data_IF_871670736686
#
_entry.id   IF_871670736686
#
_cell.length_a   1.000
_cell.length_b   1.000
_cell.length_c   1.000
_cell.angle_alpha   90.00
_cell.angle_beta   90.00
_cell.angle_gamma   90.00
#
_symmetry.space_group_name_H-M   'P 1'
#
loop_
_entity.id
_entity.type
_entity.pdbx_description
1 polymer ?
#
# COMPACT_ATOMS: atom_id res chain seq x y z
N UNK A 1 -35.39 71.95 -29.60
CA UNK A 1 -35.85 71.71 -28.10
C UNK A 1 -36.54 70.71 -27.91
N UNK A 2 -36.00 69.32 -28.21
CA UNK A 2 -36.74 67.96 -28.30
C UNK A 2 -36.42 67.79 -26.73
N UNK A 3 -37.56 67.60 -26.12
CA UNK A 3 -37.97 66.63 -24.98
C UNK A 3 -37.06 65.23 -24.70
N UNK A 4 -36.29 64.85 -24.13
CA UNK A 4 -36.18 63.41 -23.87
C UNK A 4 -36.66 63.12 -23.15
N UNK A 5 -38.32 62.26 -22.96
CA UNK A 5 -39.15 61.64 -22.20
C UNK A 5 -40.20 60.58 -22.63
N UNK A 6 -39.43 59.65 -22.66
CA UNK A 6 -40.18 58.53 -23.09
C UNK A 6 -39.61 57.13 -22.58
N UNK A 7 -39.27 56.09 -21.63
CA UNK A 7 -38.52 55.22 -21.78
C UNK A 7 -38.25 54.32 -20.62
N UNK A 8 -39.34 54.95 -19.89
CA UNK A 8 -39.65 53.97 -18.30
C UNK A 8 -41.18 53.69 -19.04
N UNK A 9 -41.05 52.45 -19.69
CA UNK A 9 -41.83 51.65 -20.06
C UNK A 9 -42.62 50.40 -18.75
N UNK A 10 -43.71 50.99 -18.06
CA UNK A 10 -43.88 50.15 -16.90
C UNK A 10 -43.82 48.83 -16.77
N UNK A 11 -42.96 48.28 -16.34
CA UNK A 11 -42.83 46.60 -16.16
C UNK A 11 -44.29 46.24 -15.56
N UNK A 12 -45.21 45.29 -16.39
CA UNK A 12 -46.20 44.69 -15.75
C UNK A 12 -46.04 43.79 -14.96
N UNK A 13 -46.73 43.60 -13.96
CA UNK A 13 -46.53 42.68 -12.38
C UNK A 13 -46.28 41.71 -13.02
N UNK A 14 -46.75 41.24 -14.24
CA UNK A 14 -46.57 40.10 -14.37
C UNK A 14 -45.04 39.69 -15.08
N UNK A 15 -44.65 40.38 -15.41
CA UNK A 15 -42.94 40.71 -16.17
C UNK A 15 -42.04 40.41 -14.84
N UNK A 16 -42.48 41.32 -14.13
CA UNK A 16 -41.69 41.60 -12.60
C UNK A 16 -41.65 40.31 -12.00
N UNK A 17 -43.05 39.19 -11.86
CA UNK A 17 -42.67 37.86 -11.50
C UNK A 17 -42.06 37.05 -12.35
N UNK A 18 -42.26 37.46 -13.83
CA UNK A 18 -41.21 36.25 -14.25
C UNK A 18 -39.92 36.75 -13.99
N UNK A 19 -39.42 37.56 -13.89
CA UNK A 19 -37.64 37.98 -13.93
C UNK A 19 -37.64 37.82 -12.47
N UNK A 20 -38.09 38.28 -11.08
CA UNK A 20 -38.06 37.38 -10.12
C UNK A 20 -38.37 35.58 -9.82
N UNK A 21 -38.33 35.26 -10.78
CA UNK A 21 -39.20 33.41 -10.96
C UNK A 21 -37.83 33.35 -11.69
N UNK A 22 -37.30 33.70 -12.23
CA UNK A 22 -36.14 32.87 -13.25
C UNK A 22 -34.89 33.60 -12.51
N UNK A 23 -35.14 34.44 -11.44
CA UNK A 23 -33.50 35.11 -10.72
C UNK A 23 -33.62 33.99 -9.44
N UNK A 24 -34.81 33.43 -9.22
CA UNK A 24 -34.88 32.56 -7.98
C UNK A 24 -34.73 31.30 -9.00
N UNK A 25 -34.87 30.62 -9.53
CA UNK A 25 -34.38 29.50 -10.72
C UNK A 25 -32.71 29.39 -10.85
N UNK A 26 -32.02 30.51 -11.15
CA UNK A 26 -30.71 30.35 -11.44
C UNK A 26 -29.83 30.61 -10.07
N UNK A 27 -30.10 31.57 -8.78
CA UNK A 27 -29.78 31.23 -7.76
C UNK A 27 -30.25 29.72 -6.74
N UNK A 28 -30.81 29.33 -7.53
CA UNK A 28 -30.81 27.44 -6.92
C UNK A 28 -29.82 26.45 -7.53
N UNK A 29 -29.60 27.14 -8.88
CA UNK A 29 -28.72 26.48 -9.62
C UNK A 29 -27.61 26.54 -9.28
N UNK A 30 -27.10 27.43 -8.02
CA UNK A 30 -25.39 27.73 -7.39
C UNK A 30 -25.54 26.58 -6.67
N UNK A 31 -26.18 25.97 -5.82
CA UNK A 31 -25.90 25.30 -4.95
C UNK A 31 -25.84 23.87 -5.14
N UNK A 32 -25.54 23.17 -6.56
CA UNK A 32 -25.16 22.34 -6.99
C UNK A 32 -23.07 22.20 -6.25
N UNK A 33 -23.03 21.61 -5.22
CA UNK A 33 -22.11 21.58 -4.38
C UNK A 33 -21.47 20.14 -5.63
N UNK A 34 -20.89 20.65 -5.78
CA UNK A 34 -20.02 19.18 -6.40
C UNK A 34 -19.85 18.35 -5.19
N UNK A 35 -19.92 17.21 -5.40
CA UNK A 35 -20.17 15.95 -4.14
C UNK A 35 -19.18 15.37 -4.55
N UNK A 36 -18.21 15.62 -3.41
CA UNK A 36 -16.67 15.45 -3.42
C UNK A 36 -16.46 13.77 -3.78
N UNK A 37 -16.21 13.04 -4.45
CA UNK A 37 -16.36 11.38 -3.99
C UNK A 37 -15.56 11.02 -2.92
N UNK A 38 -16.67 9.93 -1.95
CA UNK A 38 -16.00 9.98 -0.70
C UNK A 38 -14.44 9.41 -1.05
N UNK A 39 -13.59 9.83 -0.64
CA UNK A 39 -12.23 9.46 -0.86
C UNK A 39 -11.33 7.72 -0.75
N UNK A 40 -11.08 7.47 -2.15
CA UNK A 40 -11.17 5.54 -2.25
C UNK A 40 -10.08 5.41 -1.07
N UNK A 41 -10.51 4.45 -0.41
CA UNK A 41 -10.02 3.94 0.46
C UNK A 41 -8.96 3.23 -0.38
N UNK A 42 -7.35 3.15 0.20
CA UNK A 42 -6.58 2.54 -0.10
C UNK A 42 -6.90 1.01 0.20
N UNK A 43 -6.33 0.47 -0.93
CA UNK A 43 -6.49 -1.21 -1.45
C UNK A 43 -5.12 -1.92 -1.28
N UNK A 44 -5.19 -3.03 -0.56
CA UNK A 44 -3.72 -3.68 -0.18
C UNK A 44 -4.45 -4.96 -0.87
N UNK A 45 -3.33 -5.85 -1.78
CA UNK A 45 -3.16 -7.12 -1.90
C UNK A 45 -1.81 -8.07 -1.67
N UNK A 46 -1.91 -8.78 -2.00
CA UNK A 46 -0.28 -9.94 -1.56
C UNK A 46 -0.30 -10.13 -3.28
N UNK A 47 0.54 -9.83 -3.69
CA UNK A 47 0.94 -10.19 -5.03
C UNK A 47 2.04 -11.37 -4.91
N UNK A 48 2.90 -11.16 -3.91
CA UNK A 48 4.06 -12.49 -3.36
C UNK A 48 4.26 -12.45 -1.93
N UNK A 49 4.27 -13.49 -1.42
CA UNK A 49 4.94 -14.23 -0.47
C UNK A 49 6.42 -13.87 0.01
N UNK A 50 6.74 -13.67 1.29
CA UNK A 50 8.47 -13.66 1.30
C UNK A 50 8.92 -15.27 1.33
N UNK A 51 10.02 -15.18 0.90
CA UNK A 51 10.72 -16.94 0.42
C UNK A 51 12.35 -16.64 0.57
N UNK A 52 12.84 -17.31 1.73
CA UNK A 52 14.54 -17.45 1.79
C UNK A 52 15.01 -18.45 1.15
N UNK A 53 14.07 -19.53 0.38
CA UNK A 53 14.75 -20.74 -0.28
C UNK A 53 15.15 -21.97 0.54
N UNK A 54 15.76 -22.94 -0.22
CA UNK A 54 16.73 -23.38 1.12
C UNK A 54 18.24 -23.12 1.22
N UNK A 55 18.20 -23.30 2.43
CA UNK A 55 19.45 -23.45 3.07
C UNK A 55 19.85 -24.99 3.84
N UNK A 56 21.46 -24.90 3.91
CA UNK A 56 22.13 -26.17 5.11
C UNK A 56 22.49 -24.98 6.14
N UNK A 57 21.99 -25.48 7.63
CA UNK A 57 22.49 -24.49 8.87
C UNK A 57 23.71 -25.68 9.37
N UNK A 58 24.96 -24.77 9.55
CA UNK A 58 25.96 -25.57 10.13
C UNK A 58 25.93 -25.51 11.65
N UNK A 59 27.20 -25.87 12.36
CA UNK A 59 26.68 -26.28 13.90
C UNK A 59 26.05 -25.20 14.70
N UNK A 60 26.35 -23.74 14.00
CA UNK A 60 26.29 -22.51 14.83
C UNK A 60 24.94 -22.08 14.47
N UNK A 61 24.39 -21.89 13.64
CA UNK A 61 23.73 -21.44 13.05
C UNK A 61 23.95 -19.92 12.39
N UNK A 62 22.84 -19.17 12.17
CA UNK A 62 23.42 -17.95 11.29
C UNK A 62 22.38 -17.33 11.35
N UNK A 63 22.13 -16.15 10.08
CA UNK A 63 21.04 -15.17 9.68
C UNK A 63 20.51 -15.58 8.24
N UNK A 64 19.81 -15.43 7.86
CA UNK A 64 19.66 -15.60 6.38
C UNK A 64 18.41 -14.13 5.94
N UNK A 65 19.21 -12.91 4.57
CA UNK A 65 18.45 -11.95 4.58
C UNK A 65 18.11 -11.29 2.91
N UNK A 66 16.89 -11.26 2.96
CA UNK A 66 16.33 -11.04 1.20
C UNK A 66 16.56 -9.58 1.44
N UNK A 67 16.87 -9.02 0.55
CA UNK A 67 16.58 -7.62 0.58
C UNK A 67 15.59 -6.88 -0.20
N UNK A 68 14.78 -5.93 -0.51
CA UNK A 68 13.65 -6.08 -1.08
C UNK A 68 14.03 -5.72 -2.77
N UNK A 69 15.43 -5.74 -3.43
CA UNK A 69 16.15 -5.80 -4.66
C UNK A 69 16.01 -6.97 -4.81
N UNK A 70 15.31 -8.05 -3.83
CA UNK A 70 15.66 -9.60 -4.61
C UNK A 70 17.03 -10.31 -4.15
N UNK A 71 18.01 -9.46 -3.70
CA UNK A 71 19.01 -10.67 -3.33
C UNK A 71 18.95 -10.88 -2.24
N UNK A 72 20.04 -12.22 -2.09
CA UNK A 72 19.86 -12.85 -0.66
C UNK A 72 21.29 -13.00 -0.27
N UNK A 73 21.41 -12.65 0.80
CA UNK A 73 22.99 -13.03 1.18
C UNK A 73 22.72 -13.60 3.26
N UNK A 74 23.65 -14.39 3.40
CA UNK A 74 23.80 -15.06 4.65
C UNK A 74 24.86 -14.52 5.38
N UNK A 75 24.80 -15.10 6.99
CA UNK A 75 25.70 -14.51 7.92
C UNK A 75 25.92 -15.84 8.69
N UNK A 76 26.94 -15.98 9.36
CA UNK A 76 27.16 -17.37 10.23
C UNK A 76 28.00 -18.27 9.20
N UNK A 77 27.30 -19.38 9.94
CA UNK A 77 27.10 -21.29 9.46
C UNK A 77 26.19 -21.42 8.45
N UNK A 78 25.43 -20.84 7.46
CA UNK A 78 24.69 -20.95 6.62
C UNK A 78 25.23 -21.08 5.00
N UNK A 79 24.64 -22.10 4.87
CA UNK A 79 25.49 -22.36 3.38
C UNK A 79 23.67 -22.35 2.63
N UNK A 80 23.76 -21.46 1.24
CA UNK A 80 22.52 -21.40 0.74
C UNK A 80 22.56 -22.12 -0.75
N UNK A 81 21.69 -23.05 -0.52
CA UNK A 81 21.55 -24.24 -1.83
C UNK A 81 20.27 -24.15 -2.75
N UNK A 82 20.76 -24.44 -3.74
CA UNK A 82 19.64 -24.56 -4.90
C UNK A 82 18.99 -26.23 -5.01
N UNK A 83 18.12 -26.29 -4.49
CA UNK A 83 17.22 -27.51 -4.06
C UNK A 83 15.67 -27.16 -5.51
N UNK A 84 15.36 -26.18 -6.28
CA UNK A 84 14.26 -25.34 -6.50
C UNK A 84 13.33 -24.84 -6.07
N UNK A 85 13.75 -24.77 -4.54
CA UNK A 85 13.22 -23.43 -3.55
C UNK A 85 13.56 -22.06 -4.28
N UNK A 86 12.94 -21.58 -5.03
CA UNK A 86 13.38 -19.67 -5.11
C UNK A 86 12.82 -19.13 -3.92
N UNK A 87 13.99 -18.23 -3.77
CA UNK A 87 13.92 -16.82 -2.66
C UNK A 87 13.41 -15.47 -3.57
N UNK A 88 12.43 -14.64 -2.56
CA UNK A 88 12.67 -13.58 -3.04
C UNK A 88 11.65 -13.04 -2.34
N UNK A 89 11.36 -11.53 -2.23
CA UNK A 89 11.10 -10.54 -1.15
C UNK A 89 9.61 -10.68 -1.26
N UNK A 90 8.96 -10.20 -0.25
CA UNK A 90 7.51 -10.17 0.01
C UNK A 90 6.94 -8.73 -1.63
N UNK A 91 6.25 -8.88 -2.22
CA UNK A 91 5.51 -7.49 -2.97
C UNK A 91 3.82 -7.36 -2.55
N UNK A 92 3.63 -6.53 -2.49
CA UNK A 92 2.19 -6.11 -2.01
C UNK A 92 1.56 -5.03 -3.29
N UNK A 93 0.53 -5.12 -3.86
CA UNK A 93 -0.02 -4.54 -4.66
C UNK A 93 -0.63 -3.18 -3.98
N UNK A 94 -0.53 -2.11 -4.06
CA UNK A 94 -1.09 -0.88 -3.61
C UNK A 94 -1.99 0.15 -4.68
N UNK A 95 -3.37 0.14 -4.47
CA UNK A 95 -4.39 0.91 -4.83
C UNK A 95 -4.77 2.68 -4.38
N UNK A 96 -4.29 3.29 -4.69
CA UNK A 96 -4.69 4.79 -3.90
C UNK A 96 -4.54 6.25 -4.42
N UNK A 97 -5.45 7.09 -4.70
CA UNK A 97 -5.37 8.21 -4.97
C UNK A 97 -4.00 8.51 -6.22
N UNK A 98 -3.63 9.55 -6.76
CA UNK A 98 -2.43 10.22 -6.71
C UNK A 98 -2.12 11.25 -5.77
N UNK A 99 -1.31 11.72 -5.28
CA UNK A 99 -1.11 12.29 -4.25
C UNK A 99 -1.43 11.93 -2.75
N UNK A 100 -1.35 10.48 -2.77
CA UNK A 100 -2.01 10.15 -1.70
C UNK A 100 -0.25 9.43 -1.00
N UNK A 101 -0.40 9.99 0.53
CA UNK A 101 0.71 9.84 1.32
C UNK A 101 0.61 8.45 1.83
N UNK A 102 1.81 7.20 1.62
CA UNK A 102 1.60 5.93 2.15
C UNK A 102 2.45 5.86 3.65
N UNK A 103 2.06 5.45 4.22
CA UNK A 103 3.16 4.79 6.02
C UNK A 103 3.25 3.25 5.58
N UNK A 104 4.46 2.89 5.58
CA UNK A 104 4.02 1.42 6.12
C UNK A 104 4.86 0.98 7.29
N UNK A 105 3.69 0.41 8.29
CA UNK A 105 4.46 -0.38 9.06
C UNK A 105 4.50 -1.77 9.79
N UNK A 106 5.85 -2.15 9.75
CA UNK A 106 5.94 -3.71 9.84
C UNK A 106 5.49 -3.76 11.14
N UNK A 107 4.79 -5.41 11.46
CA UNK A 107 4.15 -6.03 12.61
C UNK A 107 5.78 -6.56 13.19
N UNK A 108 5.32 -6.78 14.55
CA UNK A 108 6.46 -7.58 15.54
C UNK A 108 6.82 -8.75 14.36
N UNK A 109 8.04 -8.91 15.14
CA UNK A 109 8.53 -10.15 14.66
C UNK A 109 8.07 -11.61 15.24
N UNK A 110 8.05 -12.53 14.32
CA UNK A 110 6.88 -14.04 14.08
C UNK A 110 8.40 -14.80 14.18
N UNK A 111 7.62 -15.98 14.77
CA UNK A 111 8.32 -17.22 14.83
C UNK A 111 7.74 -18.13 13.07
N UNK A 112 8.42 -18.92 12.85
CA UNK A 112 7.92 -19.59 11.48
C UNK A 112 8.01 -20.86 12.11
N UNK A 113 7.14 -22.14 12.03
CA UNK A 113 7.41 -23.41 12.66
C UNK A 113 7.96 -24.09 11.68
N UNK A 114 8.34 -24.73 12.15
CA UNK A 114 8.96 -26.17 11.25
C UNK A 114 7.97 -27.63 11.05
N UNK A 115 7.65 -28.05 10.55
CA UNK A 115 7.13 -29.30 10.07
C UNK A 115 7.73 -30.86 11.00
N UNK A 116 9.19 -30.26 11.47
CA UNK A 116 9.63 -31.05 11.81
C UNK A 116 10.24 -30.99 13.27
N UNK A 117 9.51 -30.20 13.85
CA UNK A 117 9.59 -29.11 15.17
C UNK A 117 10.66 -28.04 14.81
N UNK A 118 10.96 -27.05 16.13
CA UNK A 118 11.63 -25.98 16.40
C UNK A 118 10.73 -24.36 15.78
N UNK A 119 11.40 -23.84 15.69
CA UNK A 119 11.18 -22.31 15.17
C UNK A 119 12.48 -21.45 14.87
N UNK A 120 12.25 -20.67 13.49
CA UNK A 120 13.15 -19.83 13.35
C UNK A 120 12.30 -18.17 13.30
N UNK A 121 12.89 -17.37 13.73
CA UNK A 121 12.32 -15.87 14.27
C UNK A 121 12.78 -15.24 12.63
N UNK A 122 11.43 -14.72 12.46
CA UNK A 122 11.77 -13.37 11.23
C UNK A 122 11.56 -11.89 11.36
N UNK A 123 12.30 -11.49 10.93
CA UNK A 123 12.24 -9.86 11.63
C UNK A 123 11.67 -9.21 9.89
N UNK A 124 10.84 -8.36 10.21
CA UNK A 124 10.58 -8.13 8.52
C UNK A 124 11.60 -6.62 7.82
N UNK A 125 12.14 -6.78 7.35
CA UNK A 125 13.20 -5.73 6.90
C UNK A 125 12.29 -4.00 6.12
N UNK A 126 13.35 -3.32 5.17
CA UNK A 126 12.91 -2.29 4.71
C UNK A 126 12.15 -2.57 3.78
N UNK A 127 11.81 -1.30 2.91
CA UNK A 127 10.80 -1.43 1.99
C UNK A 127 11.44 -0.97 0.92
N UNK A 128 10.55 -1.20 -0.43
CA UNK A 128 11.38 -0.16 -1.69
C UNK A 128 9.76 -0.22 -2.50
N UNK A 129 9.05 0.91 -2.37
CA UNK A 129 9.97 2.55 -1.67
C UNK A 129 9.67 2.30 -0.30
N UNK A 130 10.82 3.24 0.18
CA UNK A 130 11.07 4.00 2.06
C UNK A 130 9.56 4.29 2.29
N UNK A 131 9.27 4.07 3.18
CA UNK A 131 7.98 4.60 4.10
C UNK A 131 9.01 5.87 4.66
N UNK A 132 7.86 7.08 4.96
CA UNK A 132 6.91 6.90 4.00
C UNK A 132 6.78 7.52 2.54
N UNK A 133 5.84 7.49 1.72
CA UNK A 133 6.03 7.37 -0.10
C UNK A 133 4.82 8.10 -0.15
N UNK A 134 4.83 8.95 -1.83
CA UNK A 134 3.56 9.76 -2.45
C UNK A 134 3.78 8.79 -3.72
N UNK A 135 2.09 8.06 -3.19
CA UNK A 135 1.34 7.71 -4.40
C UNK A 135 1.56 8.70 -5.88
N UNK A 136 2.14 8.39 -6.95
CA UNK A 136 2.00 8.87 -8.17
C UNK A 136 1.52 8.42 -9.16
N UNK A 137 1.23 6.98 -8.90
CA UNK A 137 0.22 6.83 -9.68
C UNK A 137 -1.45 6.43 -10.15
N UNK A 138 -2.22 5.67 -11.21
CA UNK A 138 -3.62 6.19 -11.34
C UNK A 138 -3.93 4.59 -10.31
N UNK A 139 -5.38 4.86 -9.58
CA UNK A 139 -5.47 3.58 -9.07
C UNK A 139 -5.67 2.23 -9.95
N UNK A 140 -5.63 2.53 -11.45
CA UNK A 140 -5.84 1.64 -12.20
C UNK A 140 -4.52 0.83 -12.41
N UNK A 141 -2.90 1.95 -11.75
CA UNK A 141 -1.67 0.88 -12.31
C UNK A 141 -1.60 0.78 -10.61
N UNK A 142 -1.42 -0.05 -9.98
CA UNK A 142 -0.72 -0.42 -8.49
C UNK A 142 0.48 -0.26 -8.40
N UNK A 143 0.83 0.52 -7.32
CA UNK A 143 2.01 0.45 -7.42
C UNK A 143 2.79 -0.89 -6.32
N UNK A 144 4.05 -1.44 -6.88
CA UNK A 144 4.63 -2.53 -6.30
C UNK A 144 5.45 -2.36 -5.11
N UNK A 145 5.23 -2.41 -3.72
CA UNK A 145 5.87 -2.55 -2.56
C UNK A 145 6.68 -3.65 -2.18
N UNK A 146 8.29 -3.82 -2.53
CA UNK A 146 8.71 -5.12 -1.91
C UNK A 146 8.95 -4.92 -0.38
N UNK A 147 8.83 -5.58 -0.03
CA UNK A 147 9.61 -6.05 1.57
C UNK A 147 10.36 -6.89 1.96
N UNK A 148 11.69 -6.84 2.30
CA UNK A 148 12.83 -7.87 2.51
C UNK A 148 12.40 -8.25 4.15
N UNK A 149 13.03 -9.15 4.50
CA UNK A 149 13.43 -9.88 5.64
C UNK A 149 14.45 -10.15 6.47
N UNK A 150 14.62 -10.83 7.63
CA UNK A 150 15.75 -11.28 8.07
C UNK A 150 15.23 -12.47 8.77
N UNK A 151 15.59 -13.67 8.80
CA UNK A 151 14.98 -15.07 9.06
C UNK A 151 16.85 -15.37 9.77
N UNK A 152 16.38 -15.76 11.72
CA UNK A 152 17.35 -16.11 11.96
C UNK A 152 17.30 -17.68 11.96
N UNK A 153 18.27 -18.07 12.40
CA UNK A 153 18.37 -19.75 12.08
C UNK A 153 19.30 -20.34 13.59
N UNK A 154 18.62 -20.97 14.14
CA UNK A 154 19.90 -21.50 14.93
C UNK A 154 20.46 -22.56 14.56
N UNK A 155 20.92 -23.44 15.18
CA UNK A 155 21.87 -25.22 15.09
C UNK A 155 20.44 -25.93 15.36
N UNK A 156 21.59 -27.26 14.52
CA UNK A 156 20.29 -28.25 14.27
C UNK A 156 19.31 -29.45 14.86
N UNK A 157 19.80 -28.88 16.22
CA UNK A 157 19.06 -29.21 17.39
C UNK A 157 17.74 -28.92 17.71
N UNK A 158 18.20 -27.09 17.78
CA UNK A 158 17.25 -25.91 17.77
C UNK A 158 16.53 -25.85 16.47
N UNK A 159 16.62 -26.09 15.76
CA UNK A 159 15.97 -25.57 14.05
C UNK A 159 16.04 -27.16 13.24
N UNK A 160 15.61 -28.35 13.56
CA UNK A 160 15.34 -29.76 12.75
C UNK A 160 15.40 -29.35 11.20
N UNK A 161 15.94 -29.93 10.33
CA UNK A 161 15.87 -29.82 9.15
C UNK A 161 13.99 -30.00 8.96
N UNK A 162 13.51 -29.17 7.86
CA UNK A 162 12.16 -28.87 7.61
C UNK A 162 11.90 -28.15 6.61
N UNK A 163 10.25 -27.90 6.68
CA UNK A 163 9.71 -26.62 5.77
C UNK A 163 9.32 -26.00 7.32
N UNK A 164 9.85 -24.51 7.13
CA UNK A 164 9.49 -23.37 7.76
C UNK A 164 8.19 -22.28 7.60
N UNK A 165 7.13 -22.41 8.59
CA UNK A 165 5.79 -21.77 7.45
C UNK A 165 5.32 -20.49 8.71
N UNK A 166 4.59 -19.55 8.66
CA UNK A 166 4.50 -18.61 9.35
C UNK A 166 3.75 -17.70 8.78
N UNK A 167 3.18 -16.80 9.52
CA UNK A 167 2.33 -15.22 9.12
C UNK A 167 3.10 -13.47 9.41
N UNK A 168 3.38 -12.92 8.62
CA UNK A 168 3.72 -12.02 9.36
C UNK A 168 2.57 -10.90 8.90
N UNK A 169 2.67 -9.42 9.24
CA UNK A 169 1.69 -8.21 8.95
C UNK A 169 2.17 -7.23 8.98
N UNK A 170 1.91 -6.44 7.97
CA UNK A 170 2.69 -4.95 7.23
C UNK A 170 1.50 -4.20 7.20
N UNK A 171 1.23 -3.03 7.83
CA UNK A 171 -0.06 -2.34 7.97
C UNK A 171 0.39 -1.23 6.86
N UNK A 172 -0.53 -1.04 6.06
CA UNK A 172 -0.15 0.27 4.88
C UNK A 172 -1.50 1.16 5.32
N UNK A 173 -0.96 2.61 5.60
CA UNK A 173 -1.86 3.59 6.00
C UNK A 173 -1.58 4.98 5.05
#
# INVERSE_FOLDING_TARGET
MMTSNSLYKSINATTMRLILSCMVLVLLSITASAQEDPPRPLQVSTFQNLSFGAIIQGTTGGKIIIDPEGSRSVTGDIIPVNMGYSYYPAIFEIRALPGALINIVNGPDVLLNGNNGGTLLLHIGNSIPNSPFINTRNPASPIQVRIGGTLTVGNSIANPAGNYIGYFSVTFA
#
